data_IF_702000266926
#
_entry.id   IF_702000266926
#
_cell.length_a   1.000
_cell.length_b   1.000
_cell.length_c   1.000
_cell.angle_alpha   90.00
_cell.angle_beta   90.00
_cell.angle_gamma   90.00
#
_symmetry.space_group_name_H-M   'P 1'
#
loop_
_entity.id
_entity.type
_entity.pdbx_description
1 polymer ?
#
# COMPACT_ATOMS: atom_id res chain seq x y z
N UNK A 1 -53.07 9.44 -26.22
CA UNK A 1 -52.78 9.40 -24.42
C UNK A 1 -52.19 8.63 -24.10
N UNK A 2 -51.35 8.37 -23.50
CA UNK A 2 -50.61 7.08 -22.29
C UNK A 2 -48.80 7.03 -22.96
N UNK A 3 -47.87 7.53 -22.31
CA UNK A 3 -47.13 7.28 -22.29
C UNK A 3 -46.46 7.48 -20.72
N UNK A 4 -46.57 6.35 -19.84
CA UNK A 4 -45.82 6.95 -18.48
C UNK A 4 -45.69 5.59 -17.74
N UNK A 5 -45.97 4.38 -18.25
CA UNK A 5 -45.45 3.26 -17.68
C UNK A 5 -44.14 2.56 -17.59
N UNK A 6 -43.47 3.41 -18.62
CA UNK A 6 -41.90 2.75 -18.51
C UNK A 6 -40.53 3.13 -17.43
N UNK A 7 -40.92 4.28 -17.12
CA UNK A 7 -40.05 5.06 -15.80
C UNK A 7 -39.80 4.73 -14.31
N UNK A 8 -40.56 3.57 -14.02
CA UNK A 8 -40.78 2.81 -12.46
C UNK A 8 -39.62 2.02 -12.67
N UNK A 9 -39.73 1.11 -13.66
CA UNK A 9 -38.91 -0.29 -14.02
C UNK A 9 -37.52 0.14 -13.75
N UNK A 10 -37.17 1.35 -14.69
CA UNK A 10 -35.97 1.54 -15.13
C UNK A 10 -35.26 2.53 -13.94
N UNK A 11 -35.97 3.16 -13.40
CA UNK A 11 -35.01 3.38 -12.15
C UNK A 11 -34.71 2.46 -11.17
N UNK A 12 -35.68 1.30 -10.81
CA UNK A 12 -35.45 0.53 -10.04
C UNK A 12 -33.75 -0.35 -10.72
N UNK A 13 -34.33 -0.62 -11.47
CA UNK A 13 -32.76 -1.14 -11.96
C UNK A 13 -31.84 -0.92 -12.20
N UNK A 14 -31.70 0.52 -11.96
CA UNK A 14 -30.53 1.69 -12.11
C UNK A 14 -29.88 1.38 -10.69
N UNK A 15 -30.88 1.95 -9.87
CA UNK A 15 -30.50 2.05 -8.16
C UNK A 15 -29.87 0.43 -7.75
N UNK A 16 -30.60 -0.58 -8.01
CA UNK A 16 -29.91 -1.72 -7.75
C UNK A 16 -28.92 -2.02 -8.66
N UNK A 17 -28.74 -1.67 -9.54
CA UNK A 17 -27.02 -2.43 -9.86
C UNK A 17 -25.67 -1.33 -9.52
N UNK A 18 -26.29 0.24 -8.85
CA UNK A 18 -25.76 0.81 -8.32
C UNK A 18 -25.00 0.52 -6.91
N UNK A 19 -26.13 -0.52 -5.98
CA UNK A 19 -25.91 -1.06 -5.15
C UNK A 19 -25.26 -1.74 -4.78
N UNK A 20 -25.47 -3.03 -5.73
CA UNK A 20 -24.60 -3.95 -5.90
C UNK A 20 -23.04 -3.82 -6.14
N UNK A 21 -22.93 -2.81 -7.31
CA UNK A 21 -21.21 -2.30 -7.74
C UNK A 21 -20.58 -1.80 -6.74
N UNK A 22 -21.43 -0.86 -5.89
CA UNK A 22 -21.10 -0.55 -3.96
C UNK A 22 -20.34 -1.61 -3.07
N UNK A 23 -21.67 -2.45 -3.34
CA UNK A 23 -20.89 -4.02 -2.69
C UNK A 23 -19.64 -4.51 -2.83
N UNK A 24 -19.67 -4.52 -4.17
CA UNK A 24 -18.62 -5.22 -4.69
C UNK A 24 -17.47 -4.12 -4.39
N UNK A 25 -17.46 -3.08 -5.03
CA UNK A 25 -16.30 -2.03 -4.26
C UNK A 25 -16.02 -2.03 -2.92
N UNK A 26 -17.06 -2.47 -2.14
CA UNK A 26 -16.57 -2.27 -0.34
C UNK A 26 -15.72 -3.67 -0.37
N UNK A 27 -16.20 -4.58 -0.77
CA UNK A 27 -15.45 -5.91 -0.11
C UNK A 27 -14.33 -6.26 -1.19
N UNK A 28 -14.01 -5.60 -2.38
CA UNK A 28 -12.27 -5.76 -2.47
C UNK A 28 -11.75 -4.70 -1.69
N UNK A 29 -12.50 -3.35 -1.27
CA UNK A 29 -11.80 -2.61 -0.10
C UNK A 29 -11.10 -3.22 0.93
N UNK A 30 -12.24 -4.05 1.41
CA UNK A 30 -12.12 -4.91 2.53
C UNK A 30 -10.74 -6.18 2.45
N UNK A 31 -11.21 -6.73 1.34
CA UNK A 31 -10.03 -7.68 0.79
C UNK A 31 -8.44 -7.13 1.29
N UNK A 32 -8.42 -5.76 0.33
CA UNK A 32 -7.50 -5.40 0.09
C UNK A 32 -6.58 -4.78 1.80
N UNK A 33 -7.79 -3.67 2.29
CA UNK A 33 -7.18 -3.49 4.02
C UNK A 33 -6.52 -5.08 4.78
N UNK A 34 -7.45 -6.20 4.51
CA UNK A 34 -6.82 -7.42 5.26
C UNK A 34 -5.48 -7.96 5.09
N UNK A 35 -5.60 -7.93 3.57
CA UNK A 35 -4.10 -7.96 3.09
C UNK A 35 -2.99 -7.27 3.52
N UNK A 36 -3.29 -5.80 3.70
CA UNK A 36 -2.50 -4.80 4.09
C UNK A 36 -2.17 -5.42 5.69
N UNK A 37 -3.14 -5.56 6.18
CA UNK A 37 -2.79 -5.60 8.02
C UNK A 37 -2.33 -7.49 8.16
N UNK A 38 -2.79 -8.23 6.89
CA UNK A 38 -1.87 -9.26 7.09
C UNK A 38 0.33 -8.98 6.76
N UNK A 39 0.00 -8.58 6.23
CA UNK A 39 2.03 -7.62 5.79
C UNK A 39 2.13 -6.53 7.21
N UNK A 40 1.43 -5.87 7.30
CA UNK A 40 1.48 -5.45 8.47
C UNK A 40 1.83 -6.63 9.38
N UNK A 41 1.09 -7.17 10.09
CA UNK A 41 1.54 -7.93 11.36
C UNK A 41 3.06 -8.36 11.20
N UNK A 42 3.12 -9.44 10.18
CA UNK A 42 4.47 -9.76 9.16
C UNK A 42 5.38 -9.19 9.63
N UNK A 43 5.69 -7.74 9.09
CA UNK A 43 6.18 -6.55 9.21
C UNK A 43 6.93 -6.65 10.81
N UNK A 44 6.09 -6.45 11.13
CA UNK A 44 5.32 -5.26 12.57
C UNK A 44 6.03 -6.56 13.60
N UNK A 45 6.02 -7.80 13.69
CA UNK A 45 6.55 -8.78 14.27
C UNK A 45 7.80 -9.54 13.86
N UNK A 46 8.39 -8.71 12.93
CA UNK A 46 9.86 -9.17 12.75
C UNK A 46 10.58 -8.12 13.33
N UNK A 47 10.07 -6.84 13.93
CA UNK A 47 10.69 -5.30 14.02
C UNK A 47 10.56 -5.21 16.01
N UNK A 48 9.65 -5.95 16.38
CA UNK A 48 9.27 -5.96 17.46
C UNK A 48 7.91 -4.65 17.75
N UNK A 49 7.77 -4.11 16.50
CA UNK A 49 7.06 -2.88 16.77
C UNK A 49 5.37 -3.31 16.48
N UNK A 50 4.56 -1.91 17.82
CA UNK A 50 3.19 -2.32 18.08
C UNK A 50 2.34 -1.04 17.34
N UNK A 51 1.30 -1.69 16.80
CA UNK A 51 0.13 -1.06 15.93
C UNK A 51 -1.07 -0.99 16.78
N UNK A 52 -1.70 -0.08 16.21
CA UNK A 52 -3.12 -0.70 17.14
C UNK A 52 -4.39 -0.62 15.93
N UNK A 53 -4.13 -0.05 14.88
CA UNK A 53 -5.42 -0.40 13.58
C UNK A 53 -4.46 -0.26 12.20
N UNK A 54 -4.74 -1.16 11.19
CA UNK A 54 -4.67 -0.46 10.16
C UNK A 54 -5.63 -0.13 9.24
N UNK A 55 -6.25 1.14 8.73
CA UNK A 55 -7.36 1.76 8.21
C UNK A 55 -7.20 2.39 6.81
N UNK A 56 -8.43 2.94 6.18
CA UNK A 56 -8.00 3.05 5.07
C UNK A 56 -8.04 4.82 4.93
N UNK A 57 -7.32 5.69 4.57
CA UNK A 57 -7.24 6.89 4.78
C UNK A 57 -8.50 7.85 4.13
N UNK A 58 -8.84 9.07 4.19
CA UNK A 58 -9.48 9.85 3.76
C UNK A 58 -9.38 10.23 2.40
N UNK A 59 -10.20 9.90 1.92
CA UNK A 59 -10.19 10.50 0.07
C UNK A 59 -10.61 11.65 -0.24
N UNK A 60 -10.58 12.69 0.98
CA UNK A 60 -10.48 13.87 0.96
C UNK A 60 -9.33 14.38 1.35
N UNK A 61 -8.32 14.03 1.74
CA UNK A 61 -6.67 13.90 2.01
C UNK A 61 -5.92 13.64 1.28
N UNK A 62 -5.73 15.24 0.43
CA UNK A 62 -4.75 15.67 -0.68
C UNK A 62 -3.43 15.20 -0.68
N UNK A 63 -3.01 15.95 0.31
CA UNK A 63 -1.04 15.56 0.26
C UNK A 63 -0.44 14.65 0.81
N UNK A 64 -1.32 13.34 1.62
CA UNK A 64 -0.51 12.24 1.87
C UNK A 64 -0.69 11.30 1.71
N UNK A 65 0.20 9.92 1.76
CA UNK A 65 -0.46 8.86 1.27
C UNK A 65 -0.19 7.76 2.31
N UNK A 66 0.08 7.96 3.78
CA UNK A 66 -0.46 7.63 4.46
C UNK A 66 -0.40 8.57 6.09
N UNK A 67 -0.68 7.91 7.34
CA UNK A 67 -0.17 8.69 8.52
C UNK A 67 -0.13 7.74 9.56
N UNK A 68 1.03 7.86 10.43
CA UNK A 68 0.82 6.96 11.57
C UNK A 68 0.41 8.21 12.88
N UNK A 69 -0.63 7.56 13.81
CA UNK A 69 -1.12 8.40 15.05
C UNK A 69 -0.30 7.98 16.02
N UNK A 70 -0.37 9.10 17.08
CA UNK A 70 0.86 8.36 18.49
C UNK A 70 0.16 7.34 19.35
N UNK A 71 -1.37 6.93 19.27
CA UNK A 71 -1.85 5.80 19.49
C UNK A 71 -1.76 4.67 18.32
N UNK A 72 -0.88 5.14 17.42
CA UNK A 72 -0.83 3.30 16.89
C UNK A 72 -1.75 3.18 15.36
N UNK A 73 -2.54 4.18 15.18
CA UNK A 73 -3.06 4.00 14.48
C UNK A 73 -2.65 4.19 12.86
N UNK A 74 -2.42 3.25 11.94
CA UNK A 74 -2.14 3.85 10.80
C UNK A 74 -3.58 3.73 9.71
N UNK A 75 -3.08 4.90 9.45
CA UNK A 75 -3.79 5.19 7.82
C UNK A 75 -2.77 5.26 6.46
N UNK A 76 -3.87 4.05 5.64
CA UNK A 76 -3.02 3.97 4.09
C UNK A 76 -4.26 4.53 2.95
N UNK A 77 -3.51 5.24 2.35
CA UNK A 77 -4.88 5.47 1.29
C UNK A 77 -4.59 4.59 -0.08
N UNK A 78 -5.62 4.20 -0.42
CA UNK A 78 -6.25 3.12 -1.62
C UNK A 78 -6.30 3.59 -2.92
N UNK A 79 -6.49 5.01 -2.91
CA UNK A 79 -6.93 5.92 -4.55
C UNK A 79 -6.40 6.33 -4.78
N UNK A 80 -5.60 7.01 -6.28
CA UNK A 80 -5.17 8.09 -6.17
C UNK A 80 -6.21 8.77 -5.54
N UNK A 81 -5.69 9.96 -5.74
CA UNK A 81 -6.83 11.41 -5.43
C UNK A 81 -7.14 12.19 -6.79
N UNK A 82 -6.30 12.42 -7.77
CA UNK A 82 -6.81 12.92 -8.86
C UNK A 82 -7.70 11.54 -10.11
N UNK A 83 -6.69 10.78 -9.67
CA UNK A 83 -7.85 9.97 -11.19
C UNK A 83 -8.60 8.55 -10.30
N UNK A 84 -8.55 8.98 -9.01
CA UNK A 84 -9.47 7.63 -8.68
C UNK A 84 -9.42 6.35 -8.68
N UNK A 85 -8.33 5.86 -9.48
CA UNK A 85 -8.08 4.69 -9.73
C UNK A 85 -6.76 3.90 -8.21
N UNK A 86 -7.70 2.93 -8.32
CA UNK A 86 -6.95 2.08 -7.28
C UNK A 86 -5.13 2.34 -7.19
N UNK A 87 -4.53 2.86 -6.10
CA UNK A 87 -2.84 2.68 -5.94
C UNK A 87 -2.55 1.41 -6.16
N UNK A 88 -1.22 1.00 -6.84
CA UNK A 88 -0.29 -0.40 -6.77
C UNK A 88 -0.08 -0.89 -5.41
N UNK A 89 -0.51 -2.00 -5.34
CA UNK A 89 -0.17 -3.03 -4.25
C UNK A 89 1.14 -2.23 -3.38
N UNK A 90 2.31 -2.26 -4.26
CA UNK A 90 3.49 -1.72 -4.27
C UNK A 90 3.56 -0.74 -3.58
N UNK A 91 2.95 0.24 -3.80
CA UNK A 91 2.99 1.73 -3.60
C UNK A 91 2.30 1.45 -1.70
N UNK A 92 1.06 1.25 -1.98
CA UNK A 92 0.65 1.22 -0.53
C UNK A 92 1.15 0.14 0.31
N UNK A 93 2.23 -1.08 0.17
CA UNK A 93 3.24 -1.55 0.91
C UNK A 93 4.35 -0.85 1.05
N UNK A 94 4.86 0.38 0.46
CA UNK A 94 6.08 1.04 0.21
C UNK A 94 5.37 2.73 1.75
N UNK A 95 4.30 2.96 1.51
CA UNK A 95 4.02 3.69 2.62
C UNK A 95 3.50 2.62 4.11
N UNK A 96 3.46 1.64 3.77
CA UNK A 96 2.92 1.21 5.19
C UNK A 96 4.51 1.08 5.90
N UNK A 97 5.14 0.29 4.75
CA UNK A 97 6.47 0.71 5.79
C UNK A 97 7.05 1.93 6.36
N UNK A 98 6.94 2.84 5.68
CA UNK A 98 7.42 4.45 6.32
C UNK A 98 6.56 4.51 7.57
N UNK A 99 4.99 4.70 7.38
CA UNK A 99 4.10 4.30 8.68
C UNK A 99 4.76 3.54 9.65
N UNK A 100 5.03 2.54 9.64
CA UNK A 100 5.83 1.75 10.81
C UNK A 100 6.94 1.57 11.31
N UNK A 101 7.75 2.77 10.56
CA UNK A 101 8.57 3.07 10.96
C UNK A 101 8.94 4.34 11.15
N UNK A 102 7.46 5.09 11.90
CA UNK A 102 7.28 6.02 12.56
C UNK A 102 6.67 5.79 14.28
N UNK A 103 6.43 4.52 14.25
CA UNK A 103 6.12 4.12 15.18
C UNK A 103 7.63 4.05 16.07
N UNK A 104 8.93 4.02 15.71
CA UNK A 104 9.80 3.85 16.49
C UNK A 104 10.75 5.28 16.09
N UNK A 105 10.50 6.05 14.81
CA UNK A 105 11.06 7.53 14.78
C UNK A 105 9.79 8.42 14.44
N UNK A 106 9.30 9.12 15.33
CA UNK A 106 8.29 9.95 14.97
C UNK A 106 9.29 11.30 13.66
N UNK A 107 9.93 11.84 13.91
CA UNK A 107 10.62 12.57 13.06
C UNK A 107 11.67 11.46 11.62
N UNK A 108 11.49 12.41 10.27
CA UNK A 108 12.17 12.05 8.92
C UNK A 108 13.57 11.95 9.00
N UNK A 109 14.16 12.06 10.45
CA UNK A 109 16.22 12.31 10.75
C UNK A 109 16.30 10.93 10.05
N UNK A 110 17.61 10.74 10.28
CA UNK A 110 19.07 9.87 9.29
C UNK A 110 18.24 8.60 10.16
N UNK A 111 18.13 8.12 11.41
CA UNK A 111 17.48 6.80 12.21
C UNK A 111 16.15 6.67 11.55
N UNK A 112 15.30 7.60 11.13
CA UNK A 112 13.73 7.12 10.40
C UNK A 112 13.99 6.38 9.46
N UNK A 113 15.20 7.62 8.04
CA UNK A 113 15.15 7.18 6.80
C UNK A 113 16.37 5.08 6.90
N UNK A 114 17.26 5.28 7.81
CA UNK A 114 18.01 3.99 8.02
C UNK A 114 17.42 2.66 8.01
N UNK A 115 15.86 3.05 9.71
CA UNK A 115 15.00 2.35 9.81
C UNK A 115 14.25 1.45 8.47
N UNK A 116 13.21 2.96 8.08
CA UNK A 116 12.61 2.63 6.82
C UNK A 116 13.35 1.54 6.02
N UNK A 117 14.39 2.35 5.37
CA UNK A 117 15.17 1.26 4.51
C UNK A 117 15.29 -0.20 4.77
N UNK A 118 15.70 -0.75 5.89
CA UNK A 118 16.01 -1.73 6.76
C UNK A 118 14.64 -2.77 7.09
N UNK A 119 13.23 -1.51 6.76
CA UNK A 119 12.05 -2.21 6.72
C UNK A 119 11.85 -2.96 5.74
N UNK A 120 11.79 -1.73 4.90
CA UNK A 120 11.32 -1.99 3.66
C UNK A 120 11.99 -3.14 2.26
N UNK A 121 13.14 -3.07 2.58
CA UNK A 121 14.11 -4.36 2.10
C UNK A 121 13.80 -6.05 3.01
N UNK A 122 13.53 -5.67 4.14
CA UNK A 122 12.80 -6.89 4.79
C UNK A 122 11.72 -7.47 3.84
N UNK A 123 10.39 -6.24 3.83
CA UNK A 123 9.22 -6.80 2.94
C UNK A 123 10.27 -6.82 1.58
N UNK A 124 10.66 -6.68 0.90
CA UNK A 124 11.56 -7.44 -0.36
C UNK A 124 11.85 -8.31 -0.41
N UNK A 125 12.84 -8.68 1.07
CA UNK A 125 13.35 -10.59 0.78
C UNK A 125 12.04 -11.29 1.16
N UNK A 126 10.69 -10.57 1.65
CA UNK A 126 9.72 -11.56 2.52
C UNK A 126 9.00 -11.77 1.19
N UNK A 127 8.78 -11.15 0.19
CA UNK A 127 8.19 -11.41 -0.99
C UNK A 127 6.69 -10.23 -1.40
N UNK A 128 6.76 -9.44 -0.04
CA UNK A 128 5.98 -8.50 0.47
C UNK A 128 6.09 -7.29 -0.28
N UNK A 129 6.98 -7.05 -0.72
CA UNK A 129 7.01 -5.29 -1.03
C UNK A 129 7.74 -6.01 -2.86
N UNK A 130 7.16 -6.09 -3.93
CA UNK A 130 7.82 -5.97 -4.99
C UNK A 130 7.52 -4.48 -5.88
N UNK A 131 9.24 -3.70 -5.60
CA UNK A 131 9.06 -2.56 -6.78
C UNK A 131 9.10 -3.59 -8.49
N UNK A 132 8.47 -2.34 -8.90
CA UNK A 132 7.87 -2.28 -10.58
C UNK A 132 9.54 -2.06 -10.68
N UNK A 133 9.47 -3.10 -11.75
CA UNK A 133 10.94 -2.74 -12.66
C UNK A 133 10.99 -1.55 -13.25
N UNK A 134 11.71 -0.56 -13.36
CA UNK A 134 11.65 0.68 -14.51
C UNK A 134 11.15 -0.06 -15.79
N UNK A 135 10.51 0.78 -16.20
CA UNK A 135 10.45 0.50 -17.84
C UNK A 135 9.14 0.15 -18.55
N UNK A 136 8.48 -0.68 -18.41
CA UNK A 136 7.73 -1.80 -18.41
C UNK A 136 6.38 -0.79 -18.28
N UNK A 137 5.41 -0.99 -19.36
CA UNK A 137 4.32 -0.22 -19.45
C UNK A 137 2.80 -0.81 -18.34
N UNK A 138 1.73 -0.53 -17.99
CA UNK A 138 1.32 -1.06 -16.86
C UNK A 138 0.39 -1.88 -16.85
N UNK A 139 0.54 -3.28 -17.18
CA UNK A 139 -0.75 -4.30 -17.32
C UNK A 139 -1.72 -4.06 -16.48
N UNK A 140 -2.59 -3.87 -17.24
CA UNK A 140 -3.87 -3.80 -15.97
C UNK A 140 -4.45 -5.25 -15.70
N UNK A 141 -4.40 -4.45 -13.95
CA UNK A 141 -5.41 -5.97 -13.60
C UNK A 141 -5.19 -7.25 -13.56
N UNK A 142 -3.71 -8.05 -13.07
CA UNK A 142 -3.74 -8.97 -13.15
C UNK A 142 -4.15 -9.57 -11.65
N UNK A 143 -4.70 -10.75 -11.28
CA UNK A 143 -5.12 -11.23 -10.09
C UNK A 143 -5.14 -11.26 -8.87
N UNK A 144 -4.66 -10.82 -7.91
CA UNK A 144 -3.86 -11.61 -6.88
C UNK A 144 -3.67 -12.80 -6.03
N UNK A 145 -2.75 -13.87 -6.81
CA UNK A 145 -2.38 -14.90 -6.77
C UNK A 145 -1.36 -15.03 -6.05
N UNK A 146 -1.30 -15.21 -4.72
CA UNK A 146 -0.07 -15.25 -3.68
C UNK A 146 0.72 -16.48 -4.76
N UNK A 147 2.30 -16.33 -4.24
CA UNK A 147 2.81 -17.36 -5.16
C UNK A 147 2.82 -18.24 -3.49
N UNK A 148 2.88 -19.57 -3.60
CA UNK A 148 2.99 -20.42 -2.42
C UNK A 148 4.36 -20.36 -1.91
N UNK A 149 4.61 -20.58 -0.69
CA UNK A 149 6.56 -20.15 -0.36
C UNK A 149 7.37 -21.25 -0.55
N UNK A 150 8.45 -20.82 -1.37
CA UNK A 150 9.33 -21.82 -2.24
C UNK A 150 10.14 -21.96 -0.71
N UNK A 151 10.81 -23.39 -0.91
CA UNK A 151 11.75 -23.86 0.38
C UNK A 151 12.60 -23.02 0.14
N UNK A 152 13.66 -22.22 1.56
CA UNK A 152 14.63 -22.28 1.47
C UNK A 152 15.58 -22.95 1.43
N UNK A 153 16.50 -23.15 -0.25
CA UNK A 153 17.74 -23.85 -0.16
C UNK A 153 19.21 -22.30 0.12
N UNK A 154 19.65 -23.58 1.13
CA UNK A 154 20.79 -22.75 2.04
C UNK A 154 21.47 -22.19 0.55
N UNK A 155 22.05 -20.89 0.18
CA UNK A 155 23.06 -20.89 -0.52
C UNK A 155 24.13 -19.61 -0.38
N UNK A 156 25.39 -19.85 0.07
CA UNK A 156 26.38 -18.99 0.82
C UNK A 156 26.58 -18.09 -0.21
N UNK A 157 26.71 -16.73 0.26
CA UNK A 157 26.92 -15.50 -0.38
C UNK A 157 28.37 -15.19 -0.03
N UNK A 158 29.33 -14.62 -1.35
CA UNK A 158 30.20 -14.21 -1.47
C UNK A 158 30.45 -12.98 -1.53
N UNK A 159 31.25 -12.77 0.07
CA UNK A 159 32.05 -11.05 -0.79
C UNK A 159 31.10 -9.88 -0.71
N UNK A 160 30.81 -8.54 0.04
CA UNK A 160 30.28 -7.48 0.27
C UNK A 160 31.26 -6.42 -0.09
N UNK A 161 31.22 -6.14 -1.23
CA UNK A 161 32.24 -4.46 -1.48
C UNK A 161 31.24 -3.57 -0.53
N UNK A 162 32.11 -2.83 -0.43
CA UNK A 162 31.84 -1.18 0.42
C UNK A 162 30.60 -0.25 -0.68
N UNK A 163 29.82 0.27 -0.32
CA UNK A 163 29.43 1.66 -1.62
C UNK A 163 29.71 2.66 -1.81
N UNK A 164 29.90 3.23 -2.56
CA UNK A 164 30.18 4.77 -2.68
C UNK A 164 29.72 5.49 -1.93
N UNK A 165 30.30 6.79 -1.58
CA UNK A 165 29.66 8.06 -1.00
C UNK A 165 28.47 8.40 -1.57
N UNK A 166 27.88 9.24 -1.28
CA UNK A 166 26.79 9.89 -1.89
C UNK A 166 27.07 11.01 -2.53
N UNK A 167 26.43 11.36 -3.98
CA UNK A 167 27.17 12.71 -4.35
C UNK A 167 26.19 14.21 -4.14
N UNK A 168 26.87 14.93 -3.47
CA UNK A 168 26.41 16.36 -3.21
C UNK A 168 25.64 16.95 -4.48
N UNK A 169 24.52 17.11 -4.78
CA UNK A 169 24.03 17.82 -5.59
C UNK A 169 22.75 17.66 -6.68
N UNK A 170 22.27 16.58 -6.49
CA UNK A 170 20.82 16.54 -7.12
C UNK A 170 19.55 16.84 -6.31
N UNK A 171 18.62 17.36 -7.24
CA UNK A 171 17.35 17.49 -6.59
C UNK A 171 16.76 16.39 -5.82
N UNK A 172 16.43 16.87 -5.01
CA UNK A 172 15.19 15.77 -4.34
C UNK A 172 14.23 15.40 -5.36
N UNK A 173 14.18 14.00 -5.25
CA UNK A 173 13.17 13.43 -6.44
C UNK A 173 12.03 13.67 -4.83
N UNK A 174 10.90 14.41 -4.75
CA UNK A 174 10.04 14.59 -4.04
C UNK A 174 9.00 13.29 -4.14
N UNK A 175 9.77 11.66 -3.73
CA UNK A 175 8.53 11.32 -3.30
C UNK A 175 7.79 11.50 -2.01
N UNK A 176 7.06 12.39 -2.52
CA UNK A 176 5.90 12.99 -1.34
C UNK A 176 5.03 11.34 -0.87
N UNK A 177 5.79 11.21 0.30
CA UNK A 177 4.31 9.87 0.70
C UNK A 177 3.44 11.02 1.49
#
# INVERSE_FOLDING_TARGET
MSRTAKSGGERARRLGRRSAARREEAEEREALLERLRGDAASIAARFGLRYRAIEAENGRVRRRYGSCHSDGVIKIRLRHVTTGRPLKYSSMVATLCHELAHLKHFHHGASFRDFNEVVLDYARRSGIYRPRAPGRPAAEGAPLTRPAPAALAAGRLPGARPAPPPRPGQPEQLILL
#
